data_IF_084537079189
#
_entry.id   IF_084537079189
#
_cell.length_a   1.000
_cell.length_b   1.000
_cell.length_c   1.000
_cell.angle_alpha   90.00
_cell.angle_beta   90.00
_cell.angle_gamma   90.00
#
_symmetry.space_group_name_H-M   'P 1'
#
loop_
_entity.id
_entity.type
_entity.pdbx_description
1 polymer ?
#
# COMPACT_ATOMS: atom_id res chain seq x y z
N UNK A 1 26.22 -30.93 18.41
CA UNK A 1 25.66 -29.31 18.10
C UNK A 1 24.67 -29.05 17.39
N UNK A 2 23.39 -28.78 18.14
CA UNK A 2 22.64 -28.37 17.57
C UNK A 2 22.65 -26.58 17.48
N UNK A 3 22.55 -26.03 16.39
CA UNK A 3 22.81 -24.68 15.84
C UNK A 3 20.78 -24.80 15.48
N UNK A 4 20.44 -24.26 16.57
CA UNK A 4 19.00 -23.46 16.83
C UNK A 4 19.15 -22.36 16.00
N UNK A 5 18.99 -22.24 14.97
CA UNK A 5 18.40 -20.82 14.26
C UNK A 5 17.53 -20.48 14.95
N UNK A 6 17.76 -19.47 15.49
CA UNK A 6 16.83 -18.85 16.46
C UNK A 6 16.19 -17.95 15.21
N UNK A 7 14.81 -17.97 14.82
CA UNK A 7 14.17 -17.22 13.92
C UNK A 7 13.87 -16.15 13.86
N UNK A 8 14.16 -14.83 13.07
CA UNK A 8 14.11 -13.64 13.16
C UNK A 8 12.78 -13.64 12.93
N UNK A 9 11.58 -12.79 13.83
CA UNK A 9 10.47 -12.18 14.17
C UNK A 9 10.52 -10.59 13.16
N UNK A 10 9.46 -10.09 12.84
CA UNK A 10 9.19 -9.06 12.89
C UNK A 10 8.19 -8.28 13.66
N UNK A 11 8.30 -7.33 14.01
CA UNK A 11 8.15 -6.33 14.81
C UNK A 11 7.59 -4.87 14.10
N UNK A 12 6.37 -4.48 14.86
CA UNK A 12 6.37 -2.59 14.86
C UNK A 12 7.26 -1.75 15.50
N UNK A 13 7.67 -0.74 14.84
CA UNK A 13 7.97 0.51 15.27
C UNK A 13 6.46 1.49 15.64
N UNK A 14 5.79 1.57 16.31
CA UNK A 14 4.29 2.44 15.81
C UNK A 14 4.54 3.70 15.74
N UNK A 15 5.38 4.56 16.48
CA UNK A 15 6.19 5.88 16.46
C UNK A 15 6.17 6.59 15.39
N UNK A 16 7.46 5.43 14.95
CA UNK A 16 7.79 5.68 12.95
C UNK A 16 6.66 5.25 11.81
N UNK A 17 5.90 3.98 12.25
CA UNK A 17 4.89 3.89 11.24
C UNK A 17 4.13 4.80 11.27
N UNK A 18 3.67 5.33 12.35
CA UNK A 18 2.52 6.56 12.44
C UNK A 18 3.17 7.81 11.80
N UNK A 19 4.12 8.68 11.70
CA UNK A 19 4.94 9.70 11.70
C UNK A 19 5.44 9.83 9.93
N UNK A 20 5.49 8.23 9.29
CA UNK A 20 5.90 8.32 8.05
C UNK A 20 4.10 8.19 7.28
N UNK A 21 3.55 7.84 7.91
CA UNK A 21 1.76 8.23 7.43
C UNK A 21 1.66 9.62 7.49
N UNK A 22 1.90 10.07 8.92
CA UNK A 22 1.54 11.24 8.77
C UNK A 22 2.27 12.63 7.86
N UNK A 23 3.11 12.12 7.43
CA UNK A 23 4.04 12.88 6.55
C UNK A 23 4.20 12.60 5.46
N UNK A 24 3.05 12.00 4.99
CA UNK A 24 2.44 11.92 3.57
C UNK A 24 1.33 12.00 2.78
N UNK A 25 0.69 13.09 3.13
CA UNK A 25 -0.07 13.77 2.83
C UNK A 25 -0.64 13.50 1.29
N UNK A 26 0.39 13.65 0.03
CA UNK A 26 0.37 13.86 -1.27
C UNK A 26 -0.17 12.14 -1.46
N UNK A 27 0.44 11.21 -1.11
CA UNK A 27 -0.32 9.80 -0.89
C UNK A 27 -1.92 9.66 -0.64
N UNK A 28 -2.35 10.13 0.59
CA UNK A 28 -3.40 10.46 1.00
C UNK A 28 -4.69 10.99 -0.32
N UNK A 29 -4.31 12.17 -0.74
CA UNK A 29 -4.89 12.61 -1.73
C UNK A 29 -4.62 12.08 -2.92
N UNK A 30 -3.63 12.12 -3.69
CA UNK A 30 -3.57 10.66 -4.70
C UNK A 30 -4.28 9.76 -4.64
N UNK A 31 -4.63 8.75 -3.84
CA UNK A 31 -5.50 8.00 -3.62
C UNK A 31 -7.03 8.36 -3.27
N UNK A 32 -7.21 9.42 -2.83
CA UNK A 32 -8.63 10.01 -2.60
C UNK A 32 -8.99 10.50 -4.42
N UNK A 33 -8.24 10.87 -4.80
CA UNK A 33 -8.46 11.78 -6.30
C UNK A 33 -8.35 9.78 -7.34
N UNK A 34 -7.74 8.78 -6.95
CA UNK A 34 -7.97 8.00 -7.62
C UNK A 34 -9.60 7.01 -7.91
N UNK A 35 -10.08 7.18 -6.26
CA UNK A 35 -11.28 7.04 -5.79
C UNK A 35 -12.42 7.90 -7.04
N UNK A 36 -12.09 9.04 -6.22
CA UNK A 36 -13.03 10.25 -7.12
C UNK A 36 -12.86 10.02 -8.97
N UNK A 37 -11.56 9.80 -9.30
CA UNK A 37 -11.73 9.41 -11.19
C UNK A 37 -12.42 8.36 -11.21
N UNK A 38 -12.43 7.61 -10.50
CA UNK A 38 -12.98 6.14 -10.75
C UNK A 38 -14.56 5.99 -11.03
N UNK A 39 -14.96 6.99 -9.99
CA UNK A 39 -16.35 7.62 -10.38
C UNK A 39 -17.07 8.26 -11.32
N UNK A 40 -16.42 8.96 -11.39
CA UNK A 40 -16.48 10.14 -13.16
C UNK A 40 -17.05 9.75 -13.78
N UNK A 41 -18.32 10.68 -13.99
CA UNK A 41 -19.43 10.42 -14.80
C UNK A 41 -18.64 11.78 -15.90
N UNK A 42 -18.14 10.83 -17.23
CA UNK A 42 -17.51 12.07 -18.56
C UNK A 42 -16.99 11.34 -20.02
N UNK A 43 -16.23 11.65 -20.41
CA UNK A 43 -15.62 11.54 -21.98
C UNK A 43 -15.02 10.30 -21.64
N UNK A 44 -14.50 9.29 -21.69
CA UNK A 44 -13.71 7.87 -21.15
C UNK A 44 -12.30 8.54 -21.78
N UNK A 45 -11.55 9.21 -22.64
CA UNK A 45 -10.74 9.51 -23.05
C UNK A 45 -9.88 10.27 -21.71
N UNK A 46 -11.31 11.44 -21.38
CA UNK A 46 -10.66 12.40 -20.16
C UNK A 46 -10.30 11.69 -18.84
N UNK A 47 -11.17 10.52 -18.65
CA UNK A 47 -10.89 9.66 -17.79
C UNK A 47 -9.66 9.17 -17.24
N UNK A 48 -9.73 8.47 -18.94
CA UNK A 48 -7.85 7.51 -18.88
C UNK A 48 -6.65 8.49 -19.01
N UNK A 49 -6.68 9.85 -19.56
CA UNK A 49 -5.58 10.67 -19.16
C UNK A 49 -5.56 10.90 -17.73
N UNK A 50 -6.86 11.31 -17.43
CA UNK A 50 -6.30 11.52 -15.50
C UNK A 50 -6.19 10.52 -14.61
N UNK A 51 -6.20 8.99 -15.07
CA UNK A 51 -5.98 7.87 -14.42
C UNK A 51 -4.65 7.48 -15.00
N UNK A 52 -4.28 7.75 -16.06
CA UNK A 52 -2.74 7.21 -16.25
C UNK A 52 -2.10 7.79 -15.03
N UNK A 53 -1.56 9.45 -15.49
CA UNK A 53 -1.56 10.27 -14.35
C UNK A 53 -1.23 10.04 -12.89
N UNK A 54 -2.52 9.82 -12.28
CA UNK A 54 -2.42 9.53 -11.02
C UNK A 54 -2.15 7.95 -10.72
N UNK A 55 -2.15 6.94 -11.54
CA UNK A 55 -1.91 6.14 -11.31
C UNK A 55 -0.19 5.62 -11.43
N UNK A 56 0.69 6.59 -11.92
CA UNK A 56 1.97 6.78 -11.85
C UNK A 56 2.37 7.47 -10.37
N UNK A 57 1.71 8.87 -10.48
CA UNK A 57 1.78 9.36 -9.39
C UNK A 57 2.07 8.12 -7.99
N UNK A 58 0.95 7.41 -7.62
CA UNK A 58 0.18 6.80 -6.77
C UNK A 58 1.54 5.57 -6.95
N UNK A 59 1.84 4.82 -8.18
CA UNK A 59 2.98 4.31 -8.21
C UNK A 59 3.94 4.19 -7.05
N UNK A 60 4.63 5.87 -7.95
CA UNK A 60 5.63 6.73 -7.06
C UNK A 60 5.70 6.81 -5.53
N UNK A 61 4.58 7.05 -5.04
CA UNK A 61 4.37 7.07 -3.85
C UNK A 61 4.23 6.22 -3.13
N UNK A 62 3.47 5.18 -2.94
CA UNK A 62 3.61 3.92 -2.66
C UNK A 62 4.91 2.97 -2.40
N UNK A 63 5.79 3.43 -3.58
CA UNK A 63 7.11 2.86 -3.33
C UNK A 63 8.27 3.44 -2.56
N UNK A 64 7.72 5.00 -2.32
CA UNK A 64 8.75 5.61 -1.61
C UNK A 64 7.50 5.32 0.23
N UNK A 65 6.49 5.44 0.30
CA UNK A 65 5.86 5.14 1.44
C UNK A 65 6.31 3.74 2.12
N UNK A 66 6.43 2.25 1.24
CA UNK A 66 6.89 1.05 1.86
C UNK A 66 8.19 1.26 2.12
N UNK A 67 9.18 1.89 1.15
CA UNK A 67 10.52 1.65 1.46
C UNK A 67 10.75 2.24 2.82
N UNK A 68 9.85 3.51 3.28
CA UNK A 68 10.40 3.96 4.66
C UNK A 68 9.53 2.79 5.32
N UNK A 69 8.47 2.52 5.46
CA UNK A 69 7.59 1.43 6.26
C UNK A 69 8.79 0.64 6.76
N UNK A 70 9.29 -0.44 5.67
CA UNK A 70 10.19 -1.33 5.56
C UNK A 70 11.29 -1.11 6.25
N UNK A 71 11.73 0.41 6.00
CA UNK A 71 13.25 0.76 6.45
C UNK A 71 13.26 1.48 8.33
N UNK A 72 12.20 1.57 8.57
CA UNK A 72 11.77 2.32 10.13
C UNK A 72 10.37 1.63 10.91
N UNK A 73 9.82 1.38 10.06
CA UNK A 73 8.51 0.82 10.94
C UNK A 73 8.29 -0.08 11.05
N UNK A 74 8.96 -1.47 10.07
CA UNK A 74 9.30 -2.84 10.51
C UNK A 74 10.61 -3.22 11.10
N UNK A 75 10.95 -3.54 12.05
CA UNK A 75 12.08 -3.77 13.00
C UNK A 75 12.07 -5.81 12.79
N UNK A 76 13.56 -6.24 12.58
CA UNK A 76 13.72 -7.28 13.01
C UNK A 76 13.83 -7.63 14.46
N UNK A 77 13.60 -8.84 15.14
CA UNK A 77 13.65 -9.14 16.48
C UNK A 77 13.88 -10.04 16.57
N UNK A 78 14.86 -10.97 18.00
CA UNK A 78 15.14 -12.16 17.73
C UNK A 78 14.25 -13.11 18.69
N UNK A 79 13.25 -12.03 19.71
CA UNK A 79 12.08 -12.78 20.56
C UNK A 79 11.18 -12.03 20.35
N UNK A 80 10.39 -12.09 19.43
CA UNK A 80 9.01 -11.98 19.75
C UNK A 80 8.13 -11.52 21.20
N UNK A 81 8.32 -10.00 21.53
CA UNK A 81 7.33 -10.08 22.78
C UNK A 81 5.76 -10.55 22.33
N UNK A 82 4.94 -10.75 21.36
CA UNK A 82 4.02 -11.72 21.30
C UNK A 82 3.76 -11.86 19.85
N UNK A 83 3.37 -13.19 19.47
CA UNK A 83 3.60 -13.75 18.40
C UNK A 83 2.72 -13.29 17.36
N UNK A 84 1.45 -13.25 17.84
CA UNK A 84 0.59 -12.74 16.81
C UNK A 84 0.67 -11.35 16.41
N UNK A 85 1.24 -10.36 16.88
CA UNK A 85 1.66 -9.31 16.51
C UNK A 85 2.75 -9.22 15.62
N UNK A 86 3.65 -10.16 15.64
CA UNK A 86 4.48 -10.45 15.05
C UNK A 86 4.30 -11.01 13.63
N UNK A 87 3.29 -12.16 13.84
CA UNK A 87 2.80 -12.61 12.73
C UNK A 87 1.93 -11.87 11.61
N UNK A 88 0.78 -10.76 12.35
CA UNK A 88 0.11 -9.81 11.74
C UNK A 88 1.72 -8.77 10.97
N UNK A 89 2.54 -8.09 11.90
CA UNK A 89 3.35 -7.47 11.14
C UNK A 89 4.17 -8.18 10.02
N UNK A 90 5.10 -9.48 10.14
CA UNK A 90 4.82 -10.11 9.02
C UNK A 90 4.55 -10.29 7.42
N UNK A 91 2.57 -10.50 7.91
CA UNK A 91 2.06 -10.57 6.74
C UNK A 91 1.74 -8.84 6.06
N UNK A 92 1.88 -7.59 6.71
CA UNK A 92 1.41 -6.30 6.63
C UNK A 92 2.48 -6.11 5.16
N UNK A 93 3.88 -6.28 5.92
CA UNK A 93 4.67 -6.03 5.53
C UNK A 93 5.12 -7.06 4.24
N UNK A 94 4.96 -8.33 4.07
CA UNK A 94 4.87 -9.06 3.28
C UNK A 94 3.76 -8.76 1.82
N UNK A 95 2.60 -7.75 2.32
CA UNK A 95 1.91 -7.36 1.33
C UNK A 95 2.47 -5.99 0.28
N UNK A 96 3.38 -5.60 0.85
CA UNK A 96 4.33 -4.35 -0.29
C UNK A 96 4.43 -4.28 -1.12
N UNK A 97 5.40 -5.96 -1.50
CA UNK A 97 5.23 -6.59 -3.08
C UNK A 97 4.11 -6.52 -3.70
N UNK A 98 3.52 -7.32 -3.41
CA UNK A 98 2.12 -7.67 -4.65
C UNK A 98 1.08 -6.39 -4.20
N UNK A 99 1.20 -5.52 -3.86
CA UNK A 99 0.35 -4.00 -3.87
C UNK A 99 1.29 -3.40 -4.64
N UNK A 100 2.87 -3.11 -4.30
CA UNK A 100 3.64 -2.20 -5.55
C UNK A 100 3.11 -3.00 -7.38
N UNK A 101 3.68 -4.40 -7.24
CA UNK A 101 3.24 -4.88 -8.80
C UNK A 101 2.18 -4.97 -9.02
N UNK A 102 0.73 -5.26 -8.52
CA UNK A 102 -0.65 -4.51 -8.73
C UNK A 102 -0.73 -3.35 -9.12
N UNK A 103 -0.29 -1.84 -8.34
CA UNK A 103 -0.46 -0.69 -9.27
C UNK A 103 0.61 0.00 -10.42
N UNK A 104 2.11 -0.77 -10.75
CA UNK A 104 2.74 -0.99 -11.28
C UNK A 104 2.16 -1.27 -12.77
N UNK A 105 1.22 -2.42 -12.52
CA UNK A 105 0.57 -3.54 -13.84
C UNK A 105 -0.62 -2.31 -14.09
N UNK A 106 -1.09 -1.81 -13.10
CA UNK A 106 -2.52 -0.78 -13.63
C UNK A 106 -2.01 0.50 -14.55
N UNK A 107 -0.33 1.22 -14.00
CA UNK A 107 0.06 2.07 -14.40
C UNK A 107 0.21 1.87 -15.71
N UNK A 108 0.34 0.89 -16.41
CA UNK A 108 1.69 0.26 -17.73
C UNK A 108 0.22 -0.08 -18.69
N UNK A 109 -0.74 -0.72 -17.81
CA UNK A 109 -2.12 -0.74 -18.49
C UNK A 109 -2.91 -0.10 -18.81
N UNK A 110 -2.43 1.59 -18.02
CA UNK A 110 -3.46 2.86 -18.80
C UNK A 110 -2.23 3.40 -19.65
N UNK A 111 -0.70 3.52 -19.30
CA UNK A 111 -0.55 4.21 -20.36
C UNK A 111 -0.63 3.71 -21.82
N UNK A 112 -0.13 2.05 -22.11
CA UNK A 112 -0.75 1.22 -23.36
C UNK A 112 -1.63 1.57 -23.59
N UNK A 113 -2.82 1.79 -22.74
CA UNK A 113 -4.37 2.13 -23.11
C UNK A 113 -4.14 3.62 -24.10
N UNK A 114 -3.46 4.70 -23.57
CA UNK A 114 -3.38 6.31 -24.01
C UNK A 114 -2.44 6.07 -25.24
N UNK A 115 -1.50 5.55 -25.11
CA UNK A 115 -0.60 4.98 -26.35
C UNK A 115 -1.02 4.80 -27.60
N UNK A 116 -1.58 3.28 -27.54
CA UNK A 116 -2.02 2.49 -28.43
C UNK A 116 -3.71 3.04 -29.06
N UNK A 117 -4.16 3.85 -28.34
CA UNK A 117 -5.25 4.04 -28.69
C UNK A 117 -6.83 3.62 -27.52
N UNK A 118 -7.94 4.08 -27.60
CA UNK A 118 -8.90 3.98 -26.28
C UNK A 118 -9.81 2.78 -27.05
N UNK A 119 -9.56 1.62 -26.16
CA UNK A 119 -10.16 0.68 -26.44
C UNK A 119 -11.39 0.08 -25.24
N UNK A 120 -12.94 0.40 -25.20
CA UNK A 120 -13.78 0.40 -24.07
C UNK A 120 -13.76 -0.70 -23.23
N UNK A 121 -13.20 -2.00 -23.47
CA UNK A 121 -13.29 -3.16 -22.60
C UNK A 121 -12.37 -2.99 -21.69
N UNK A 122 -10.96 -2.80 -22.70
CA UNK A 122 -9.56 -2.95 -21.79
C UNK A 122 -10.09 -1.61 -20.71
N UNK A 123 -10.33 -0.14 -21.32
CA UNK A 123 -10.65 0.55 -20.06
C UNK A 123 -11.49 0.22 -18.82
N UNK A 124 -12.68 -0.02 -19.44
CA UNK A 124 -13.69 -0.31 -18.23
C UNK A 124 -12.84 -1.99 -17.07
N UNK A 125 -11.72 -2.64 -17.81
CA UNK A 125 -11.48 -3.55 -16.81
C UNK A 125 -10.17 -2.81 -15.90
N UNK A 126 -9.34 -1.83 -16.90
CA UNK A 126 -8.59 -0.93 -16.06
C UNK A 126 -9.64 -0.33 -14.84
N UNK A 127 -10.48 0.25 -15.05
CA UNK A 127 -11.38 1.11 -14.04
C UNK A 127 -12.07 0.34 -12.69
N UNK A 128 -12.27 -0.79 -13.17
CA UNK A 128 -12.49 -2.18 -12.45
C UNK A 128 -11.71 -2.67 -11.60
N UNK A 129 -10.35 -2.50 -12.07
CA UNK A 129 -8.63 -3.17 -11.66
C UNK A 129 -8.44 -2.21 -10.45
N UNK A 130 -8.41 -1.03 -10.85
CA UNK A 130 -8.08 0.57 -10.12
C UNK A 130 -9.12 0.43 -8.98
N UNK A 131 -10.36 0.18 -8.94
CA UNK A 131 -11.24 0.06 -7.93
C UNK A 131 -10.79 -1.13 -7.00
N UNK A 132 -10.61 -2.09 -7.37
CA UNK A 132 -10.26 -3.70 -6.78
C UNK A 132 -8.78 -3.20 -5.89
N UNK A 133 -8.34 -2.55 -7.05
CA UNK A 133 -6.79 -1.93 -6.04
C UNK A 133 -6.77 -0.79 -4.58
N UNK A 134 -7.50 0.13 -4.76
CA UNK A 134 -7.70 0.51 -3.35
C UNK A 134 -8.50 0.22 -2.58
N UNK A 135 -9.50 -0.69 -2.93
CA UNK A 135 -10.00 -2.27 -1.72
C UNK A 135 -9.20 -2.15 -1.10
N UNK A 136 -8.31 -3.03 -1.35
CA UNK A 136 -7.02 -3.91 -1.45
C UNK A 136 -5.66 -2.90 -0.45
N UNK A 137 -5.45 -2.15 -1.22
CA UNK A 137 -4.76 -0.66 -0.67
C UNK A 137 -5.39 -0.50 0.59
N UNK A 138 -6.67 0.05 0.79
CA UNK A 138 -7.23 0.32 2.05
C UNK A 138 -7.30 -0.60 3.21
N UNK A 139 -7.46 -2.11 2.75
CA UNK A 139 -7.36 -2.69 3.61
C UNK A 139 -6.31 -3.10 4.08
N UNK A 140 -5.08 -3.13 3.27
CA UNK A 140 -3.55 -2.73 3.80
C UNK A 140 -3.08 -2.13 4.84
N UNK A 141 -3.53 -0.65 4.58
CA UNK A 141 -3.74 0.53 5.87
C UNK A 141 -4.34 0.55 6.90
N UNK A 142 -5.59 -0.31 7.08
CA UNK A 142 -6.21 -0.59 7.85
C UNK A 142 -5.72 -1.76 9.01
N UNK A 143 -5.01 -3.07 8.26
CA UNK A 143 -4.38 -3.26 9.42
C UNK A 143 -2.71 -2.76 9.79
N UNK A 144 -2.39 -1.92 9.34
CA UNK A 144 -1.22 -1.15 10.06
C UNK A 144 -1.82 -0.18 11.20
N UNK A 145 -2.70 0.07 10.68
CA UNK A 145 -3.51 1.32 11.84
C UNK A 145 -4.07 0.53 12.76
N UNK A 146 -4.41 -0.65 12.99
CA UNK A 146 -4.83 -2.15 13.78
C UNK A 146 -3.34 -2.52 14.39
N UNK A 147 -2.21 -2.34 13.93
CA UNK A 147 -0.80 -2.75 14.75
C UNK A 147 -0.29 -1.63 15.16
N UNK A 148 -0.55 -0.50 14.77
CA UNK A 148 -0.07 0.65 15.52
C UNK A 148 -1.14 0.86 16.82
N UNK A 149 -2.39 0.90 17.09
CA UNK A 149 -3.09 0.98 18.24
C UNK A 149 -2.92 -0.26 19.09
N UNK A 150 -2.47 -1.31 18.76
CA UNK A 150 -2.34 -2.50 19.58
C UNK A 150 -0.98 -2.81 20.08
N UNK A 151 0.06 -1.75 19.29
CA UNK A 151 1.43 -1.64 19.62
C UNK A 151 1.64 -0.27 21.02
N UNK A 152 0.60 1.05 20.83
CA UNK A 152 0.71 2.03 21.22
C UNK A 152 0.16 1.50 22.91
N UNK A 153 -1.18 0.65 22.62
CA UNK A 153 -1.80 0.22 23.77
C UNK A 153 -1.00 -0.44 24.80
N UNK A 154 -0.14 -1.52 24.26
CA UNK A 154 0.72 -1.95 25.01
C UNK A 154 1.65 -1.64 25.78
N UNK A 155 2.21 -0.29 25.61
CA UNK A 155 3.54 0.34 25.58
C UNK A 155 3.06 1.08 26.77
N UNK A 156 1.74 1.43 27.00
CA UNK A 156 0.62 2.55 27.83
C UNK A 156 0.82 1.46 29.22
N UNK A 157 0.53 0.42 29.17
CA UNK A 157 0.37 -0.87 30.20
C UNK A 157 1.54 -1.95 30.61
N UNK A 158 2.62 -1.48 30.29
CA UNK A 158 3.56 -2.38 30.15
C UNK A 158 4.38 -1.69 31.87
#
# INVERSE_FOLDING_TARGET
MSITSTAIAVAVNPAFLQEIKDSNPDLWSAAEDLRNTCRMQGESTTVLNRLTRLLDNLRDAIALQFSLEESYGYIAVAEPQNEDLARKAAAAQAQHGPLYLRISDLAERAEELQYRGFEPECFNRLVHDAIEFDHLWSSHEQLEADLVDMSLSRQAFG
#
